data_IF_450927245825
#
_entry.id   IF_450927245825
#
_cell.length_a   1.000
_cell.length_b   1.000
_cell.length_c   1.000
_cell.angle_alpha   90.00
_cell.angle_beta   90.00
_cell.angle_gamma   90.00
#
_symmetry.space_group_name_H-M   'P 1'
#
loop_
_entity.id
_entity.type
_entity.pdbx_description
1 polymer ?
#
# COMPACT_ATOMS: atom_id res chain seq x y z
N UNK A 1 24.57 6.45 -11.29
CA UNK A 1 24.76 7.53 -10.20
C UNK A 1 23.95 7.66 -9.42
N UNK A 2 23.84 7.56 -8.08
CA UNK A 2 22.86 7.28 -7.16
C UNK A 2 22.47 8.58 -6.72
N UNK A 3 21.11 8.52 -5.87
CA UNK A 3 20.18 10.07 -5.59
C UNK A 3 20.15 9.59 -4.05
N UNK A 4 20.22 10.09 -3.05
CA UNK A 4 19.47 10.57 -1.94
C UNK A 4 18.55 11.31 -2.36
N UNK A 5 17.41 10.22 -1.31
CA UNK A 5 16.00 10.77 -2.19
C UNK A 5 15.52 10.57 -1.44
N UNK A 6 14.21 11.41 -0.55
CA UNK A 6 13.34 11.73 0.72
C UNK A 6 11.96 11.42 -0.05
N UNK A 7 11.12 10.32 0.37
CA UNK A 7 9.81 9.92 0.16
C UNK A 7 8.76 10.07 1.50
N UNK A 8 7.49 10.73 1.25
CA UNK A 8 6.93 10.84 2.24
C UNK A 8 5.24 10.30 1.57
N UNK A 9 5.21 9.71 2.47
CA UNK A 9 3.22 9.44 2.28
C UNK A 9 2.53 9.35 3.26
N UNK A 10 1.24 9.63 2.79
CA UNK A 10 0.33 9.81 4.30
C UNK A 10 -0.72 8.43 4.03
N UNK A 11 -1.24 7.65 4.26
CA UNK A 11 -2.27 6.60 4.45
C UNK A 11 -3.62 7.22 4.52
N UNK A 12 -4.79 6.15 4.05
CA UNK A 12 -6.25 6.40 4.28
C UNK A 12 -6.47 6.18 5.89
N UNK A 13 -5.65 5.83 6.96
CA UNK A 13 -5.93 5.85 8.38
C UNK A 13 -5.85 7.31 8.60
N UNK A 14 -5.08 8.11 8.46
CA UNK A 14 -5.04 9.62 8.69
C UNK A 14 -4.12 9.79 10.03
N UNK A 15 -3.41 8.73 10.30
CA UNK A 15 -2.82 8.77 11.50
C UNK A 15 -1.52 9.63 11.44
N UNK A 16 -0.57 9.92 10.40
CA UNK A 16 0.15 10.67 10.24
C UNK A 16 1.13 10.77 8.91
N UNK A 17 2.54 11.04 9.02
CA UNK A 17 3.13 11.21 7.59
C UNK A 17 4.30 9.80 7.67
N UNK A 18 4.45 9.35 6.92
CA UNK A 18 5.87 8.54 7.04
C UNK A 18 6.61 8.74 5.84
N UNK A 19 8.07 9.43 6.39
CA UNK A 19 9.07 10.01 5.23
C UNK A 19 10.40 9.00 5.59
N UNK A 20 10.97 8.53 4.63
CA UNK A 20 12.09 7.26 4.42
C UNK A 20 13.01 8.52 3.39
N UNK A 21 14.69 8.12 4.08
CA UNK A 21 15.92 8.62 3.42
C UNK A 21 16.17 7.56 2.62
N UNK A 22 16.12 7.73 0.98
CA UNK A 22 16.38 6.04 0.66
C UNK A 22 17.93 6.77 -0.82
N UNK A 23 18.76 6.26 -0.36
CA UNK A 23 20.00 6.00 -1.29
C UNK A 23 19.21 4.72 -2.51
N UNK A 24 19.33 5.50 -4.08
CA UNK A 24 18.61 4.40 -5.14
C UNK A 24 19.52 5.47 -6.28
N UNK A 25 19.71 4.35 -7.20
CA UNK A 25 19.77 4.69 -8.71
C UNK A 25 18.76 4.84 -9.58
N UNK A 26 17.28 4.64 -8.84
CA UNK A 26 16.23 4.86 -9.82
C UNK A 26 15.84 3.49 -10.26
N UNK A 27 16.66 2.50 -10.46
CA UNK A 27 16.58 1.07 -11.39
C UNK A 27 16.70 0.00 -10.85
N UNK A 28 17.49 -0.35 -10.53
CA UNK A 28 18.11 -1.76 -9.80
C UNK A 28 18.65 -1.83 -8.26
N UNK A 29 18.28 -0.79 -7.77
CA UNK A 29 19.06 -0.76 -6.72
C UNK A 29 18.13 0.95 -5.55
N UNK A 30 18.22 -0.12 -4.37
CA UNK A 30 17.31 1.02 -3.32
C UNK A 30 17.67 0.54 -2.12
N UNK A 31 18.46 1.20 -1.06
CA UNK A 31 18.58 1.17 -0.04
C UNK A 31 18.58 2.14 1.32
N UNK A 32 17.52 1.59 2.24
CA UNK A 32 16.59 1.74 3.12
C UNK A 32 17.71 2.85 4.10
N UNK A 33 17.89 3.87 4.07
CA UNK A 33 19.15 4.98 5.10
C UNK A 33 18.08 4.76 6.61
N UNK A 34 17.27 5.43 6.40
CA UNK A 34 16.19 6.07 7.85
C UNK A 34 14.64 6.29 7.31
N UNK A 35 13.91 5.77 8.32
CA UNK A 35 13.27 5.82 8.69
C UNK A 35 11.94 7.01 9.55
N UNK A 36 11.38 8.05 9.50
CA UNK A 36 10.56 8.56 10.60
C UNK A 36 8.91 8.85 10.71
N UNK A 37 8.17 8.70 11.46
CA UNK A 37 7.22 8.78 11.41
C UNK A 37 6.69 9.59 11.95
N UNK A 38 5.64 11.22 11.68
CA UNK A 38 5.23 12.17 12.19
C UNK A 38 3.50 12.28 12.65
N UNK A 39 3.50 11.94 13.62
CA UNK A 39 1.54 11.93 13.92
C UNK A 39 1.09 13.02 13.70
N UNK A 40 0.18 13.23 12.65
CA UNK A 40 -1.25 14.12 12.71
C UNK A 40 -1.38 14.83 13.98
N UNK A 41 -1.67 16.34 14.54
CA UNK A 41 -2.22 16.87 15.30
C UNK A 41 -3.89 16.08 15.05
N UNK A 42 -4.24 15.98 16.24
CA UNK A 42 -5.80 15.31 16.37
C UNK A 42 -6.98 16.54 15.62
N UNK A 43 -6.67 17.98 15.60
CA UNK A 43 -7.09 18.95 14.72
C UNK A 43 -7.04 18.56 13.22
N UNK A 44 -6.42 18.38 12.68
CA UNK A 44 -5.41 18.08 11.72
C UNK A 44 -6.37 17.05 10.95
N UNK A 45 -6.28 15.71 11.47
CA UNK A 45 -7.10 14.54 11.54
C UNK A 45 -8.41 14.70 11.75
N UNK A 46 -8.95 15.18 12.35
CA UNK A 46 -10.28 15.09 12.43
C UNK A 46 -10.76 16.52 10.77
N UNK A 47 -10.10 17.38 10.64
CA UNK A 47 -10.41 18.25 9.64
C UNK A 47 -10.52 17.22 8.25
N UNK A 48 -9.12 16.63 8.36
CA UNK A 48 -8.93 15.54 6.96
C UNK A 48 -10.55 14.37 7.00
N UNK A 49 -10.64 13.75 8.03
CA UNK A 49 -11.66 12.91 8.40
C UNK A 49 -13.07 13.20 7.96
N UNK A 50 -13.22 14.69 8.28
CA UNK A 50 -14.29 15.35 7.69
C UNK A 50 -14.56 15.53 6.16
N UNK A 51 -13.25 15.88 5.60
CA UNK A 51 -13.48 15.77 4.04
C UNK A 51 -13.84 14.80 3.15
N UNK A 52 -13.03 13.85 3.81
CA UNK A 52 -12.97 12.14 3.52
C UNK A 52 -14.71 11.82 3.57
N UNK A 53 -14.88 11.93 4.55
CA UNK A 53 -16.64 11.68 4.74
C UNK A 53 -17.95 12.43 4.26
N UNK A 54 -17.70 13.66 3.19
CA UNK A 54 -18.16 14.26 2.91
C UNK A 54 -18.25 15.11 1.37
N UNK A 55 -17.08 14.19 1.08
CA UNK A 55 -16.20 14.64 -0.23
C UNK A 55 -16.13 16.02 -1.09
N UNK A 56 -16.02 16.97 0.54
CA UNK A 56 -15.88 18.02 -0.16
C UNK A 56 -14.63 19.07 0.49
N UNK A 57 -14.43 19.68 -0.15
CA UNK A 57 -12.77 20.52 0.71
C UNK A 57 -13.41 21.87 0.72
N UNK A 58 -13.57 22.40 2.00
CA UNK A 58 -14.74 23.85 2.21
C UNK A 58 -12.82 24.70 2.67
N UNK A 59 -12.27 24.21 2.92
CA UNK A 59 -11.51 25.28 4.15
C UNK A 59 -10.02 25.04 3.81
N UNK A 60 -9.29 26.20 2.59
CA UNK A 60 -7.96 26.00 1.65
C UNK A 60 -7.06 26.33 3.13
N UNK A 61 -7.00 27.01 4.28
CA UNK A 61 -6.26 26.86 5.18
C UNK A 61 -5.84 24.68 5.96
N UNK A 62 -6.84 24.14 5.37
CA UNK A 62 -6.50 22.76 5.77
C UNK A 62 -5.52 22.41 4.51
N UNK A 63 -4.78 23.11 3.67
CA UNK A 63 -3.98 22.39 2.65
C UNK A 63 -2.86 23.04 3.01
N UNK A 64 -2.61 24.05 3.78
CA UNK A 64 -1.80 24.88 4.13
C UNK A 64 -1.21 24.37 5.70
N UNK A 65 -2.11 23.76 6.12
CA UNK A 65 -1.80 22.98 7.61
C UNK A 65 -1.44 21.57 7.08
N UNK A 66 -1.77 20.87 6.29
CA UNK A 66 -1.29 19.76 5.66
C UNK A 66 0.38 19.76 5.55
N UNK A 67 0.37 21.26 4.53
CA UNK A 67 1.87 20.85 3.89
C UNK A 67 2.97 21.58 5.38
N UNK A 68 2.42 22.45 6.25
CA UNK A 68 3.57 22.56 7.10
C UNK A 68 3.30 21.34 8.33
N UNK A 69 2.77 20.45 8.45
CA UNK A 69 3.15 19.06 8.50
C UNK A 69 4.24 18.41 8.03
N UNK A 70 4.29 18.58 6.41
CA UNK A 70 5.32 17.47 6.03
C UNK A 70 6.37 18.25 6.15
N UNK A 71 6.13 19.66 6.09
CA UNK A 71 7.77 20.43 6.41
C UNK A 71 8.05 19.79 7.57
N UNK A 72 7.63 19.45 9.09
CA UNK A 72 7.94 19.00 9.59
C UNK A 72 8.38 17.92 9.89
N UNK A 73 7.80 16.77 9.16
CA UNK A 73 7.53 15.58 9.55
C UNK A 73 9.47 15.41 8.17
N UNK A 74 9.89 16.11 7.31
CA UNK A 74 11.25 16.19 6.56
C UNK A 74 11.91 17.03 7.30
N UNK A 75 11.99 17.93 7.85
CA UNK A 75 13.05 18.38 8.82
C UNK A 75 13.54 17.88 9.47
N UNK A 76 12.24 17.02 10.47
CA UNK A 76 12.61 15.78 11.30
C UNK A 76 13.62 14.96 11.17
N UNK A 77 13.35 14.11 9.92
CA UNK A 77 14.01 13.34 9.21
C UNK A 77 15.27 13.89 8.57
N UNK A 78 16.00 14.85 8.08
CA UNK A 78 16.79 15.98 7.28
C UNK A 78 17.98 16.86 8.42
N UNK A 79 17.34 16.66 9.82
CA UNK A 79 17.80 17.24 10.60
C UNK A 79 19.21 16.28 11.42
N UNK A 80 18.31 14.94 11.30
CA UNK A 80 18.89 13.72 11.92
C UNK A 80 20.18 13.20 10.88
N UNK A 81 20.36 13.31 9.75
CA UNK A 81 21.06 12.75 8.43
C UNK A 81 21.77 14.16 7.72
N UNK A 82 23.00 14.27 7.95
CA UNK A 82 24.17 15.32 7.51
C UNK A 82 24.30 14.68 5.68
N UNK A 83 22.88 14.21 5.26
CA UNK A 83 23.05 14.21 3.70
C UNK A 83 22.85 14.76 2.76
N UNK A 84 23.06 15.13 1.59
CA UNK A 84 22.36 16.14 0.39
C UNK A 84 21.51 15.58 0.20
N UNK A 85 20.01 15.77 0.05
CA UNK A 85 18.83 15.47 -0.61
C UNK A 85 19.01 15.79 -1.65
N UNK A 86 18.98 14.99 -3.00
CA UNK A 86 18.19 15.26 -4.11
C UNK A 86 17.45 15.46 -4.89
N UNK A 87 16.58 14.71 -4.15
CA UNK A 87 14.98 14.86 -4.34
C UNK A 87 14.47 14.46 -2.98
N UNK A 88 12.93 15.21 -3.57
CA UNK A 88 12.51 14.70 -2.79
C UNK A 88 10.63 14.14 -3.27
N UNK A 89 10.34 12.92 -2.99
CA UNK A 89 8.81 13.10 -3.46
C UNK A 89 7.79 12.91 -2.27
N UNK A 90 6.67 13.46 -2.98
CA UNK A 90 5.46 13.70 -1.67
C UNK A 90 3.90 13.02 -2.72
N UNK A 91 3.62 11.61 -1.57
CA UNK A 91 2.44 11.53 -2.20
C UNK A 91 0.97 12.18 -2.14
N UNK A 92 0.77 13.30 -1.17
CA UNK A 92 -0.30 14.05 -0.45
C UNK A 92 -1.32 12.99 0.17
N UNK A 93 -2.04 13.62 0.82
CA UNK A 93 -2.98 13.19 1.38
C UNK A 93 -4.21 12.39 0.61
N UNK A 94 -4.44 11.32 0.04
CA UNK A 94 -5.65 10.78 -0.79
C UNK A 94 -7.01 11.20 0.05
N UNK A 95 -7.81 11.91 -0.64
CA UNK A 95 -9.51 12.13 -0.21
C UNK A 95 -10.15 11.83 -1.28
N UNK A 96 -9.99 11.42 -2.57
CA UNK A 96 -10.14 10.83 -3.73
C UNK A 96 -9.87 9.84 -4.22
N UNK A 97 -10.01 8.54 -4.61
CA UNK A 97 -9.73 7.74 -5.68
C UNK A 97 -10.74 7.11 -6.30
N UNK A 98 -11.29 7.75 -7.81
CA UNK A 98 -12.03 7.04 -8.60
C UNK A 98 -11.63 7.00 -9.58
N UNK A 99 -10.70 5.79 -10.44
CA UNK A 99 -10.35 6.01 -11.54
C UNK A 99 -11.24 6.00 -12.74
N UNK A 100 -12.66 5.01 -12.20
CA UNK A 100 -13.72 5.51 -13.47
C UNK A 100 -14.17 6.58 -14.09
N UNK A 101 -14.02 7.89 -12.93
CA UNK A 101 -14.57 9.11 -13.36
C UNK A 101 -12.70 9.98 -13.37
N UNK A 102 -11.87 8.97 -13.59
CA UNK A 102 -10.49 9.98 -14.49
C UNK A 102 -9.96 10.67 -13.01
N UNK A 103 -10.63 10.65 -11.91
CA UNK A 103 -10.43 11.39 -10.83
C UNK A 103 -9.13 10.44 -9.64
N UNK A 104 -8.31 11.45 -8.83
CA UNK A 104 -7.45 11.24 -8.02
C UNK A 104 -6.62 12.22 -7.22
N UNK A 105 -7.20 12.84 -6.50
CA UNK A 105 -6.75 13.69 -5.53
C UNK A 105 -6.14 13.72 -4.43
N UNK A 106 -5.07 14.35 -4.15
CA UNK A 106 -4.34 14.27 -2.80
C UNK A 106 -3.90 15.54 -3.03
N UNK A 107 -4.07 15.79 -1.07
CA UNK A 107 -4.26 17.46 -0.77
C UNK A 107 -2.97 17.07 -0.42
N UNK A 108 -2.78 18.65 -0.85
CA UNK A 108 -0.75 18.94 -0.33
C UNK A 108 -1.23 20.63 -1.00
N UNK A 109 -0.04 21.78 -0.49
CA UNK A 109 -0.41 23.03 -1.10
C UNK A 109 1.21 23.55 -1.46
N UNK A 110 1.10 23.04 -2.77
CA UNK A 110 2.66 23.69 -3.32
C UNK A 110 3.08 24.92 -2.63
N UNK A 111 1.89 25.57 -2.71
CA UNK A 111 3.44 27.34 -2.26
C UNK A 111 4.22 27.13 -1.05
N UNK A 112 3.24 25.94 0.13
CA UNK A 112 4.11 26.22 1.05
C UNK A 112 5.59 25.20 1.24
N UNK A 113 5.39 24.03 -0.07
CA UNK A 113 6.52 23.21 -0.04
C UNK A 113 7.83 24.31 -0.72
N UNK A 114 7.90 25.14 -1.27
CA UNK A 114 8.81 25.49 -2.13
C UNK A 114 10.10 26.01 -1.40
N UNK A 115 10.25 25.64 -0.33
CA UNK A 115 11.51 25.93 0.61
C UNK A 115 12.20 25.15 1.30
N UNK A 116 11.71 24.06 0.26
CA UNK A 116 13.13 22.89 0.46
C UNK A 116 14.03 22.87 -0.53
N UNK A 117 15.22 22.21 0.05
CA UNK A 117 16.59 22.48 -0.81
C UNK A 117 16.79 21.65 -1.79
N UNK A 118 15.83 20.69 -2.15
CA UNK A 118 15.51 19.94 -2.68
C UNK A 118 14.41 20.18 -4.08
N UNK A 119 14.52 19.28 -5.15
CA UNK A 119 13.35 19.10 -6.03
C UNK A 119 12.10 18.43 -5.43
N UNK A 120 10.72 19.02 -5.42
CA UNK A 120 10.34 18.01 -5.02
C UNK A 120 8.87 17.67 -6.18
N UNK A 121 8.70 16.09 -6.13
CA UNK A 121 8.20 15.26 -7.54
C UNK A 121 6.87 15.04 -6.16
N UNK A 122 5.89 15.62 -7.20
CA UNK A 122 4.07 15.11 -6.83
C UNK A 122 3.31 14.28 -7.85
N UNK A 123 2.05 14.62 -7.31
CA UNK A 123 1.37 13.76 -8.58
C UNK A 123 1.25 12.67 -8.83
N UNK A 124 1.43 11.50 -8.22
CA UNK A 124 2.41 10.24 -9.04
C UNK A 124 0.87 9.52 -9.41
N UNK A 125 -0.27 9.61 -8.71
CA UNK A 125 -1.48 9.00 -9.50
C UNK A 125 -1.86 9.47 -10.78
N UNK A 126 -1.88 11.13 -11.15
CA UNK A 126 -2.38 11.41 -12.14
C UNK A 126 -1.55 11.55 -13.33
N UNK A 127 -0.80 11.36 -13.70
CA UNK A 127 -0.14 10.77 -14.85
C UNK A 127 -0.85 9.79 -15.56
N UNK A 128 -0.77 8.50 -14.66
CA UNK A 128 -1.18 7.15 -14.75
C UNK A 128 -2.98 6.84 -15.57
N UNK A 129 -3.47 7.52 -14.42
CA UNK A 129 -4.91 8.11 -14.45
C UNK A 129 -5.50 9.01 -15.78
N UNK A 130 -4.55 9.51 -16.31
CA UNK A 130 -4.69 10.60 -17.46
C UNK A 130 -4.22 9.74 -18.69
N UNK A 131 -3.58 8.63 -18.82
CA UNK A 131 -3.31 7.64 -19.63
C UNK A 131 -4.35 6.48 -19.95
N UNK A 132 -4.94 6.47 -19.33
CA UNK A 132 -6.35 5.46 -18.92
C UNK A 132 -5.35 4.33 -18.06
N UNK A 133 -4.77 4.41 -16.92
CA UNK A 133 -4.34 3.70 -16.30
C UNK A 133 -5.05 3.56 -14.73
N UNK A 134 -5.20 3.23 -14.11
CA UNK A 134 -6.14 2.78 -12.91
C UNK A 134 -5.57 4.17 -11.32
N UNK A 135 -4.31 4.41 -11.89
CA UNK A 135 -3.29 5.27 -10.51
C UNK A 135 -2.94 4.18 -9.34
N UNK A 136 -3.29 3.03 -9.07
CA UNK A 136 -2.92 2.34 -8.27
C UNK A 136 -2.90 0.84 -8.71
N UNK A 137 -1.90 -0.04 -8.55
CA UNK A 137 -1.00 -0.05 -7.77
C UNK A 137 0.16 1.06 -7.78
N UNK A 138 1.16 1.66 -6.92
CA UNK A 138 2.25 2.81 -7.99
C UNK A 138 3.71 1.59 -7.14
N UNK A 139 3.77 0.91 -6.44
CA UNK A 139 4.71 0.23 -5.77
C UNK A 139 5.16 -0.40 -6.66
N UNK A 140 4.49 -1.44 -7.65
CA UNK A 140 5.08 -2.47 -8.57
C UNK A 140 6.59 -2.63 -8.54
N UNK A 141 7.08 -1.05 -9.48
CA UNK A 141 8.67 -0.98 -9.26
C UNK A 141 9.73 -0.85 -8.41
N UNK A 142 9.06 -0.42 -6.96
CA UNK A 142 9.53 -1.16 -6.15
C UNK A 142 9.94 -2.31 -6.33
N UNK A 143 8.99 -3.00 -5.85
CA UNK A 143 8.69 -4.72 -5.45
C UNK A 143 9.88 -5.77 -6.79
N UNK A 144 9.96 -4.79 -7.50
CA UNK A 144 10.76 -5.08 -8.53
C UNK A 144 12.03 -5.11 -8.25
N UNK A 145 12.75 -3.95 -7.87
CA UNK A 145 13.83 -4.06 -7.40
C UNK A 145 14.21 -4.50 -6.07
N UNK A 146 13.33 -4.91 -5.47
CA UNK A 146 13.70 -5.88 -4.29
C UNK A 146 13.85 -7.11 -4.29
N UNK A 147 13.18 -7.22 -5.35
CA UNK A 147 12.85 -8.80 -6.18
C UNK A 147 14.34 -9.13 -7.06
N UNK A 148 14.92 -7.96 -7.62
CA UNK A 148 16.32 -8.23 -8.11
C UNK A 148 17.37 -7.83 -7.54
N UNK A 149 17.45 -7.44 -6.22
CA UNK A 149 18.60 -7.38 -5.42
C UNK A 149 18.60 -8.35 -4.83
N UNK A 150 17.89 -8.91 -4.75
CA UNK A 150 17.76 -10.49 -3.77
C UNK A 150 17.54 -11.61 -4.53
N UNK A 151 17.52 -11.73 -6.13
CA UNK A 151 18.01 -12.28 -6.42
C UNK A 151 16.63 -13.39 -6.44
N UNK A 152 15.53 -13.10 -6.59
CA UNK A 152 14.10 -13.41 -6.57
C UNK A 152 13.57 -13.49 -7.86
N UNK A 153 13.84 -14.30 -8.90
CA UNK A 153 13.77 -14.20 -10.29
C UNK A 153 11.65 -14.85 -10.55
N UNK A 154 11.21 -15.05 -9.44
CA UNK A 154 9.94 -15.36 -9.72
C UNK A 154 9.56 -15.30 -7.66
N UNK A 155 8.75 -14.06 -7.89
CA UNK A 155 8.34 -13.31 -6.47
C UNK A 155 6.82 -13.06 -6.69
N UNK A 156 6.23 -13.07 -5.40
CA UNK A 156 4.81 -12.07 -5.64
C UNK A 156 5.10 -11.51 -4.22
N UNK A 157 4.99 -10.31 -4.25
CA UNK A 157 4.64 -9.36 -3.26
C UNK A 157 3.59 -9.23 -2.75
N UNK A 158 2.99 -9.30 -1.42
CA UNK A 158 1.63 -9.22 -0.97
C UNK A 158 1.08 -8.13 -0.48
N UNK A 159 1.00 -6.84 -0.45
CA UNK A 159 0.62 -6.27 0.76
C UNK A 159 -0.92 -5.97 0.92
N UNK A 160 -0.74 -6.77 2.19
CA UNK A 160 -2.00 -6.85 3.23
C UNK A 160 -2.40 -5.82 4.25
N UNK A 161 -2.73 -4.60 3.23
CA UNK A 161 -3.66 -3.50 3.86
C UNK A 161 -4.85 -3.49 4.47
N UNK A 162 -5.68 -2.45 4.04
CA UNK A 162 -7.43 -2.68 3.91
C UNK A 162 -7.97 -3.54 3.45
N UNK A 163 -7.54 -3.49 1.51
CA UNK A 163 -7.83 -4.28 0.69
C UNK A 163 -6.19 -5.14 0.51
N UNK A 164 -6.09 -6.38 0.23
CA UNK A 164 -4.78 -7.50 -0.44
C UNK A 164 -4.81 -7.19 -1.66
N UNK A 165 -3.55 -6.73 -2.36
CA UNK A 165 -3.16 -6.69 -3.52
C UNK A 165 -1.79 -7.39 -3.36
N UNK A 166 -1.19 -7.67 -5.19
CA UNK A 166 -0.47 -8.00 -5.14
C UNK A 166 0.64 -7.73 -6.30
N UNK A 167 2.13 -7.55 -6.19
CA UNK A 167 2.99 -7.66 -6.84
C UNK A 167 3.67 -8.55 -7.46
N UNK A 168 3.38 -9.33 -8.62
CA UNK A 168 3.58 -10.87 -9.55
C UNK A 168 4.88 -9.83 -10.65
N UNK A 169 6.40 -10.91 -9.96
CA UNK A 169 7.03 -10.71 -11.17
C UNK A 169 8.17 -12.22 -11.25
N UNK A 170 7.48 -12.29 -12.81
CA UNK A 170 8.10 -13.13 -13.87
C UNK A 170 9.08 -13.44 -14.50
N UNK A 171 10.31 -13.51 -14.03
CA UNK A 171 11.39 -12.85 -14.66
C UNK A 171 11.54 -11.23 -14.95
N UNK A 172 11.25 -10.87 -16.36
CA UNK A 172 11.08 -9.43 -16.24
C UNK A 172 9.46 -8.99 -16.37
N UNK A 173 8.75 -10.11 -16.50
CA UNK A 173 7.40 -9.54 -16.40
C UNK A 173 6.88 -9.20 -15.07
N UNK A 174 5.97 -7.98 -14.67
CA UNK A 174 5.63 -7.10 -13.92
C UNK A 174 3.74 -7.35 -14.39
N UNK A 175 3.18 -7.93 -13.00
CA UNK A 175 1.38 -7.80 -13.02
C UNK A 175 1.38 -7.04 -11.63
N UNK A 176 0.11 -6.62 -11.46
CA UNK A 176 -0.30 -6.28 -10.57
C UNK A 176 -2.08 -6.04 -10.50
N UNK A 177 -2.67 -5.74 -9.13
CA UNK A 177 -3.54 -5.51 -9.21
C UNK A 177 -4.07 -6.26 -7.87
N UNK A 178 -5.04 -5.85 -7.22
CA UNK A 178 -6.45 -6.74 -6.40
C UNK A 178 -6.67 -7.83 -6.37
N UNK A 179 -6.37 -8.28 -4.75
CA UNK A 179 -6.51 -9.99 -5.20
C UNK A 179 -7.86 -10.55 -4.11
N UNK A 180 -8.10 -9.65 -3.04
CA UNK A 180 -8.71 -9.94 -2.06
C UNK A 180 -9.60 -8.89 -1.29
N UNK A 181 -9.96 -9.07 0.05
CA UNK A 181 -10.23 -8.23 1.14
C UNK A 181 -9.03 -8.10 2.21
N UNK A 182 -8.46 -7.36 2.39
CA UNK A 182 -7.41 -7.34 3.74
C UNK A 182 -7.77 -7.44 5.07
N UNK A 183 -7.03 -6.69 6.06
CA UNK A 183 -7.55 -6.31 6.96
C UNK A 183 -8.60 -5.37 6.92
N UNK A 184 -9.17 -4.38 6.90
CA UNK A 184 -10.44 -3.59 6.80
C UNK A 184 -11.76 -3.99 6.94
N UNK A 185 -12.11 -5.83 6.28
CA UNK A 185 -12.92 -6.08 7.05
C UNK A 185 -12.95 -6.43 8.02
N UNK A 186 -12.03 -7.26 8.74
CA UNK A 186 -11.75 -7.90 10.00
C UNK A 186 -11.57 -6.68 10.98
N UNK A 187 -11.43 -5.65 11.02
CA UNK A 187 -10.87 -4.45 11.68
C UNK A 187 -12.54 -3.81 11.99
N UNK A 188 -13.61 -3.66 10.83
CA UNK A 188 -14.78 -3.54 10.60
C UNK A 188 -15.59 -4.11 11.71
N UNK A 189 -15.14 -6.02 11.36
CA UNK A 189 -16.05 -6.50 12.10
C UNK A 189 -15.80 -6.66 14.02
N UNK A 190 -14.26 -6.96 14.21
CA UNK A 190 -14.01 -6.66 15.75
C UNK A 190 -14.29 -5.35 16.51
N UNK A 191 -14.51 -3.76 15.57
CA UNK A 191 -14.67 -3.01 15.94
C UNK A 191 -16.08 -3.17 16.64
N UNK A 192 -16.82 -3.41 15.46
CA UNK A 192 -18.28 -3.40 15.69
C UNK A 192 -19.01 -4.63 16.75
N UNK A 193 -18.46 -5.67 16.23
CA UNK A 193 -18.84 -7.04 17.67
C UNK A 193 -18.23 -7.31 19.08
N UNK A 194 -16.71 -6.83 18.88
CA UNK A 194 -15.34 -7.25 20.08
C UNK A 194 -15.22 -5.69 20.79
N UNK A 195 -15.28 -4.55 20.33
CA UNK A 195 -15.20 -3.78 20.29
C UNK A 195 -13.69 -3.15 20.64
N UNK A 196 -12.65 -3.79 19.92
CA UNK A 196 -11.63 -3.99 19.56
C UNK A 196 -11.13 -3.39 18.11
N UNK A 197 -10.47 -2.63 17.82
CA UNK A 197 -9.55 -2.08 16.91
C UNK A 197 -9.37 -2.87 15.98
N UNK A 198 -8.69 -3.84 16.14
CA UNK A 198 -7.68 -5.12 14.95
C UNK A 198 -7.20 -6.39 16.05
N UNK A 199 -7.15 -7.76 15.19
CA UNK A 199 -6.56 -8.44 15.55
C UNK A 199 -5.40 -8.11 15.99
N UNK A 200 -4.54 -8.13 17.38
CA UNK A 200 -3.61 -7.76 17.31
C UNK A 200 -2.38 -8.70 16.98
N UNK A 201 -1.69 -9.45 16.46
CA UNK A 201 -0.98 -9.78 16.33
C UNK A 201 -1.14 -11.18 15.87
N UNK A 202 -2.53 -11.13 15.46
CA UNK A 202 -3.58 -12.41 15.38
C UNK A 202 -4.03 -13.59 16.39
N UNK A 203 -3.92 -12.61 17.77
CA UNK A 203 -4.38 -13.52 18.88
C UNK A 203 -5.57 -13.95 19.37
N UNK A 204 -6.57 -13.10 18.30
CA UNK A 204 -8.12 -13.91 18.55
C UNK A 204 -7.99 -14.83 17.77
N UNK A 205 -7.59 -14.87 16.65
CA UNK A 205 -7.95 -15.47 15.50
C UNK A 205 -7.05 -17.03 15.56
N UNK A 206 -5.69 -16.64 16.44
CA UNK A 206 -5.05 -17.99 16.27
C UNK A 206 -5.79 -19.47 16.92
N UNK A 207 -6.61 -19.22 17.50
CA UNK A 207 -7.02 -20.69 18.12
C UNK A 207 -8.35 -20.61 17.74
N UNK A 208 -8.97 -20.10 16.41
CA UNK A 208 -9.84 -20.02 15.37
C UNK A 208 -10.17 -21.34 14.54
N UNK A 209 -11.11 -21.70 13.87
CA UNK A 209 -11.57 -22.70 13.55
C UNK A 209 -12.60 -22.32 12.02
N UNK A 210 -12.14 -23.19 10.92
CA UNK A 210 -12.64 -22.22 9.57
C UNK A 210 -14.25 -22.78 9.57
N UNK A 211 -14.99 -22.04 9.24
CA UNK A 211 -16.48 -22.23 8.86
C UNK A 211 -16.75 -22.39 7.62
N UNK A 212 -16.79 -23.94 7.26
CA UNK A 212 -16.99 -24.30 5.97
C UNK A 212 -17.85 -23.24 5.08
N UNK A 213 -18.95 -23.47 5.87
CA UNK A 213 -20.66 -22.54 5.31
C UNK A 213 -20.03 -21.02 4.57
N UNK A 214 -19.27 -20.46 5.41
CA UNK A 214 -18.65 -19.00 5.04
C UNK A 214 -17.61 -18.82 3.99
N UNK A 215 -16.98 -19.93 4.88
CA UNK A 215 -15.45 -19.89 3.69
C UNK A 215 -15.81 -20.07 2.50
N UNK A 216 -17.02 -21.05 1.78
CA UNK A 216 -17.49 -21.73 0.51
C UNK A 216 -18.39 -20.61 -0.24
N UNK A 217 -19.42 -20.01 0.91
CA UNK A 217 -20.15 -18.85 0.48
C UNK A 217 -19.09 -17.14 -0.24
N UNK A 218 -17.91 -17.06 0.47
CA UNK A 218 -16.93 -16.02 -0.12
C UNK A 218 -16.44 -16.76 -1.06
N UNK A 219 -15.81 -17.68 -0.90
CA UNK A 219 -14.86 -17.90 -1.92
C UNK A 219 -15.36 -18.15 -3.44
N UNK A 220 -16.95 -18.27 -3.11
CA UNK A 220 -17.65 -18.41 -4.50
C UNK A 220 -17.75 -16.93 -5.45
N UNK A 221 -17.14 -15.90 -4.43
CA UNK A 221 -18.08 -14.50 -5.00
C UNK A 221 -16.66 -14.16 -6.39
N UNK A 222 -17.81 -14.00 -7.52
CA UNK A 222 -17.32 -13.64 -8.99
C UNK A 222 -16.03 -12.76 -8.79
N UNK A 223 -15.83 -11.69 -7.84
CA UNK A 223 -14.39 -10.99 -8.11
C UNK A 223 -13.22 -12.03 -7.76
N UNK A 224 -13.23 -13.13 -7.39
CA UNK A 224 -11.69 -14.06 -7.57
C UNK A 224 -12.21 -14.71 -8.88
N UNK A 225 -12.78 -14.55 -9.52
CA UNK A 225 -12.62 -15.22 -11.11
C UNK A 225 -12.46 -14.02 -12.02
N UNK A 226 -11.90 -12.59 -11.50
CA UNK A 226 -11.50 -11.80 -12.77
C UNK A 226 -9.74 -11.87 -12.96
N UNK A 227 -9.58 -11.60 -13.71
CA UNK A 227 -8.24 -11.48 -14.31
C UNK A 227 -7.16 -10.12 -13.58
N UNK A 228 -6.54 -10.07 -13.35
CA UNK A 228 -5.56 -8.77 -13.35
C UNK A 228 -4.79 -8.20 -14.52
N UNK A 229 -5.28 -6.74 -14.38
CA UNK A 229 -5.01 -6.12 -13.21
C UNK A 229 -7.11 -5.72 -13.07
N UNK A 230 -6.98 -5.59 -11.51
CA UNK A 230 -8.33 -5.45 -11.17
C UNK A 230 -8.27 -4.61 -9.44
N UNK A 231 -9.20 -3.86 -9.79
CA UNK A 231 -9.58 -3.43 -8.26
C UNK A 231 -10.51 -3.61 -7.68
N UNK A 232 -10.42 -3.80 -6.30
CA UNK A 232 -11.33 -4.05 -4.79
C UNK A 232 -12.16 -2.53 -4.10
N UNK A 233 -13.18 -2.44 -4.12
CA UNK A 233 -13.63 -1.84 -3.32
C UNK A 233 -13.37 -1.99 -1.87
N UNK A 234 -13.09 -1.41 -0.72
CA UNK A 234 -12.35 -1.67 0.63
C UNK A 234 -14.42 -2.26 1.14
N UNK A 235 -14.88 -1.99 0.88
CA UNK A 235 -16.11 -2.37 1.56
C UNK A 235 -17.26 -3.58 0.60
N UNK A 236 -16.47 -4.28 -0.41
CA UNK A 236 -17.17 -4.92 -1.52
C UNK A 236 -17.93 -6.06 -0.18
N UNK A 237 -17.11 -6.32 0.33
CA UNK A 237 -17.28 -8.45 0.99
C UNK A 237 -17.97 -7.69 2.58
N UNK A 238 -18.45 -6.52 2.64
CA UNK A 238 -19.45 -6.19 4.17
C UNK A 238 -20.70 -6.87 3.93
N UNK A 239 -21.10 -7.16 2.85
CA UNK A 239 -22.49 -7.88 3.21
C UNK A 239 -22.27 -9.24 4.04
N UNK A 240 -20.75 -9.84 3.56
CA UNK A 240 -20.98 -11.81 3.90
C UNK A 240 -20.70 -11.98 5.14
N UNK A 241 -20.76 -10.29 5.99
CA UNK A 241 -21.06 -10.55 7.35
C UNK A 241 -22.08 -10.13 8.49
N UNK A 242 -22.91 -9.86 7.56
CA UNK A 242 -24.37 -9.64 8.26
C UNK A 242 -24.71 -10.84 9.06
N UNK A 243 -25.14 -10.33 10.63
CA UNK A 243 -25.58 -11.88 11.13
C UNK A 243 -25.14 -12.80 11.91
N UNK A 244 -23.88 -12.70 10.96
CA UNK A 244 -22.50 -13.71 11.63
C UNK A 244 -22.22 -13.90 12.96
N UNK A 245 -22.41 -12.78 13.47
CA UNK A 245 -22.14 -12.64 15.16
C UNK A 245 -22.95 -13.31 15.89
N UNK A 246 -24.19 -13.72 15.54
CA UNK A 246 -25.41 -14.44 16.41
C UNK A 246 -25.28 -15.74 15.92
N UNK A 247 -24.49 -16.47 15.14
CA UNK A 247 -24.18 -17.79 14.88
C UNK A 247 -23.50 -18.41 15.19
N UNK A 248 -22.20 -17.81 14.89
CA UNK A 248 -20.37 -17.84 15.04
C UNK A 248 -19.65 -17.10 15.97
N UNK A 249 -18.57 -17.74 16.86
CA UNK A 249 -17.77 -17.76 17.32
C UNK A 249 -16.99 -15.95 16.61
N UNK A 250 -16.71 -14.90 17.11
CA UNK A 250 -15.54 -13.71 16.54
C UNK A 250 -14.22 -14.50 16.01
N UNK A 251 -13.90 -15.43 16.53
CA UNK A 251 -12.61 -15.97 16.60
C UNK A 251 -12.52 -17.02 15.57
N UNK A 252 -13.57 -17.72 15.22
CA UNK A 252 -13.83 -18.42 13.98
C UNK A 252 -14.07 -17.94 12.47
N UNK A 253 -15.13 -16.28 13.17
CA UNK A 253 -15.18 -15.95 11.79
C UNK A 253 -14.08 -14.91 11.14
N UNK A 254 -12.74 -14.37 12.40
CA UNK A 254 -11.63 -13.78 11.95
C UNK A 254 -11.11 -14.96 10.60
N UNK A 255 -10.83 -16.17 11.50
CA UNK A 255 -9.86 -17.18 11.08
C UNK A 255 -10.09 -18.01 9.57
N UNK A 256 -11.36 -17.53 9.51
CA UNK A 256 -12.26 -18.04 8.27
C UNK A 256 -11.73 -16.96 6.93
N UNK A 257 -12.05 -15.46 7.63
CA UNK A 257 -11.75 -14.51 7.00
C UNK A 257 -10.18 -14.69 6.31
N UNK A 258 -9.20 -14.72 7.15
CA UNK A 258 -7.79 -14.77 7.42
C UNK A 258 -7.19 -15.79 6.45
N UNK A 259 -8.21 -16.86 6.40
CA UNK A 259 -7.92 -18.21 5.18
C UNK A 259 -8.05 -18.17 4.09
N UNK A 260 -9.07 -17.00 3.62
CA UNK A 260 -9.70 -17.14 1.94
C UNK A 260 -8.88 -16.04 1.37
N UNK A 261 -7.19 -15.01 1.96
CA UNK A 261 -6.31 -14.58 1.61
C UNK A 261 -5.60 -14.96 0.52
N UNK A 262 -4.78 -16.27 1.04
CA UNK A 262 -3.38 -16.63 0.66
C UNK A 262 -4.10 -17.80 -0.04
N UNK A 263 -5.56 -18.06 -0.32
CA UNK A 263 -5.43 -19.20 -0.89
C UNK A 263 -6.28 -18.22 -2.53
N UNK A 264 -6.38 -17.24 -2.31
CA UNK A 264 -6.97 -16.38 -3.28
C UNK A 264 -5.75 -15.84 -4.75
N UNK A 265 -4.60 -16.28 -3.66
CA UNK A 265 -3.07 -16.04 -4.39
C UNK A 265 -2.53 -17.14 -5.05
N UNK A 266 -2.74 -18.65 -4.29
CA UNK A 266 -2.24 -19.85 -4.78
C UNK A 266 -3.37 -19.92 -6.38
N UNK A 267 -4.87 -19.44 -6.18
CA UNK A 267 -5.64 -19.54 -7.50
C UNK A 267 -4.91 -18.63 -8.75
N UNK A 268 -3.90 -17.48 -8.54
CA UNK A 268 -3.43 -16.96 -9.78
C UNK A 268 -2.03 -17.96 -10.17
N UNK A 269 -1.41 -18.22 -9.20
CA UNK A 269 -0.23 -18.88 -9.45
C UNK A 269 -0.46 -20.87 -9.91
N UNK A 270 0.09 -20.76 -11.04
CA UNK A 270 0.19 -21.68 -11.91
C UNK A 270 1.04 -22.93 -11.66
N UNK A 271 0.45 -24.11 -11.31
CA UNK A 271 0.41 -25.31 -10.05
C UNK A 271 2.01 -25.74 -10.41
N UNK A 272 2.77 -25.53 -12.13
CA UNK A 272 4.35 -25.70 -11.77
C UNK A 272 5.31 -24.99 -12.04
N UNK A 273 4.55 -23.50 -11.01
CA UNK A 273 5.73 -22.44 -10.30
C UNK A 273 5.69 -22.17 -9.53
N UNK A 274 7.02 -21.76 -8.55
CA UNK A 274 6.92 -21.60 -6.99
C UNK A 274 7.51 -20.51 -6.81
N UNK A 275 6.65 -19.57 -6.54
CA UNK A 275 7.28 -18.42 -6.61
C UNK A 275 7.22 -18.10 -4.87
N UNK A 276 8.16 -17.31 -4.70
CA UNK A 276 8.77 -16.56 -3.31
C UNK A 276 8.08 -15.64 -2.71
N UNK A 277 7.01 -15.37 -1.85
CA UNK A 277 5.91 -15.09 -0.93
C UNK A 277 6.24 -14.02 -0.65
N UNK A 278 6.45 -12.96 -0.55
CA UNK A 278 7.03 -12.01 0.14
C UNK A 278 5.76 -10.87 0.94
N UNK A 279 5.69 -11.26 2.11
CA UNK A 279 4.36 -10.17 2.66
C UNK A 279 4.86 -9.23 3.43
N UNK A 280 4.21 -8.03 3.12
CA UNK A 280 4.31 -6.49 3.67
C UNK A 280 2.58 -5.70 3.58
N UNK A 281 2.68 -4.91 4.14
CA UNK A 281 1.82 -3.90 5.09
C UNK A 281 1.27 -4.07 6.06
N UNK A 282 0.12 -4.01 6.73
CA UNK A 282 -0.10 -4.35 8.22
C UNK A 282 -0.81 -5.39 8.63
N UNK A 283 -1.04 -6.44 7.29
CA UNK A 283 -1.07 -8.02 7.98
C UNK A 283 -0.37 -8.71 7.69
N UNK A 284 0.95 -8.62 7.71
CA UNK A 284 2.50 -9.24 7.86
C UNK A 284 2.93 -9.13 9.48
N UNK A 285 2.14 -8.50 10.35
CA UNK A 285 2.03 -8.64 11.89
C UNK A 285 0.73 -9.55 12.11
N UNK A 286 -0.14 -10.23 11.71
CA UNK A 286 -0.55 -11.00 12.45
C UNK A 286 -0.39 -12.27 11.97
N UNK A 287 -0.04 -13.00 12.97
CA UNK A 287 1.28 -14.12 13.16
C UNK A 287 0.35 -15.30 12.58
N UNK A 288 -1.29 -15.52 12.83
CA UNK A 288 -2.09 -16.14 12.31
C UNK A 288 -2.27 -16.49 10.64
N UNK A 289 -2.08 -15.38 9.80
CA UNK A 289 -2.49 -15.13 8.84
C UNK A 289 -0.86 -15.58 8.01
N UNK A 290 0.39 -15.47 8.71
CA UNK A 290 1.25 -15.35 8.22
C UNK A 290 1.60 -17.58 8.48
N UNK A 291 1.37 -17.60 9.03
CA UNK A 291 0.85 -19.13 9.34
C UNK A 291 0.11 -19.56 8.11
N UNK A 292 -1.27 -19.28 7.88
CA UNK A 292 -1.66 -19.43 7.02
C UNK A 292 -1.24 -19.47 5.73
N UNK A 293 -0.14 -18.47 5.13
CA UNK A 293 0.74 -18.49 4.22
C UNK A 293 1.87 -19.55 4.20
N UNK A 294 2.32 -19.73 5.33
CA UNK A 294 3.43 -20.98 5.29
C UNK A 294 2.91 -22.20 5.08
N UNK A 295 1.34 -22.76 5.38
CA UNK A 295 1.05 -23.77 4.94
C UNK A 295 0.45 -24.09 4.06
N UNK A 296 0.54 -23.00 3.02
CA UNK A 296 0.09 -23.24 2.06
C UNK A 296 1.28 -23.09 0.39
N UNK A 297 2.39 -21.88 1.15
CA UNK A 297 3.21 -21.64 0.10
C UNK A 297 4.70 -22.46 0.80
N UNK A 298 5.32 -23.09 0.12
CA UNK A 298 6.99 -23.51 0.68
C UNK A 298 7.81 -22.20 1.12
N UNK A 299 7.81 -21.12 0.48
CA UNK A 299 8.69 -20.09 0.25
C UNK A 299 7.87 -18.79 1.06
N UNK A 300 7.91 -18.13 1.93
CA UNK A 300 7.31 -17.12 2.59
C UNK A 300 8.25 -16.47 3.53
N UNK A 301 8.70 -15.00 3.20
CA UNK A 301 9.34 -14.11 4.23
C UNK A 301 8.19 -12.94 4.28
N UNK A 302 8.42 -12.24 5.53
CA UNK A 302 8.50 -10.57 5.00
C UNK A 302 8.86 -9.91 4.59
N UNK A 303 8.48 -8.57 4.57
CA UNK A 303 9.59 -8.01 3.71
C UNK A 303 10.85 -7.21 4.79
N UNK A 304 9.94 -7.44 6.33
CA UNK A 304 11.27 -7.07 6.93
C UNK A 304 12.72 -7.84 6.77
N UNK A 305 13.01 -8.87 6.55
CA UNK A 305 14.02 -10.03 5.99
C UNK A 305 14.48 -9.53 5.00
N UNK A 306 14.48 -8.54 4.58
CA UNK A 306 15.36 -7.85 3.68
C UNK A 306 15.83 -6.36 3.60
N UNK A 307 16.19 -6.29 5.29
CA UNK A 307 16.91 -5.09 5.97
C UNK A 307 15.63 -3.65 5.34
N UNK A 308 14.92 -3.74 4.90
CA UNK A 308 14.02 -2.91 5.01
C UNK A 308 12.99 -2.80 6.27
N UNK A 309 12.14 -1.32 5.96
CA UNK A 309 11.12 -1.34 7.55
C UNK A 309 9.78 -1.70 6.70
N UNK A 310 9.44 -2.49 6.98
CA UNK A 310 7.85 -2.78 6.36
C UNK A 310 6.60 -1.83 6.62
N UNK A 311 7.09 -0.69 7.17
CA UNK A 311 6.23 0.07 8.15
C UNK A 311 5.91 1.24 6.87
N UNK A 312 7.12 1.42 5.85
CA UNK A 312 7.72 2.41 5.52
C UNK A 312 8.24 2.02 4.27
N UNK A 313 7.43 0.95 3.58
CA UNK A 313 7.44 0.77 1.83
C UNK A 313 6.98 2.05 0.98
N UNK A 314 6.14 2.78 1.40
CA UNK A 314 5.54 3.18 0.70
C UNK A 314 6.04 4.25 0.89
N UNK A 315 6.55 5.46 1.44
CA UNK A 315 7.33 5.76 1.38
C UNK A 315 8.87 5.94 0.41
N UNK A 316 9.11 4.75 1.27
CA UNK A 316 10.48 4.64 0.56
C UNK A 316 10.33 4.55 -1.09
N UNK A 317 9.03 3.97 -1.38
CA UNK A 317 8.54 4.07 -2.73
C UNK A 317 8.58 5.29 -3.24
N UNK A 318 8.38 6.10 -2.58
CA UNK A 318 7.83 7.99 -3.04
C UNK A 318 9.35 8.38 -3.61
N UNK A 319 10.05 7.90 -2.49
CA UNK A 319 11.65 8.33 -2.92
C UNK A 319 12.06 7.62 -4.05
N UNK A 320 11.79 6.40 -4.45
CA UNK A 320 12.36 5.90 -5.66
C UNK A 320 11.36 6.77 -6.92
N UNK A 321 10.30 6.40 -6.81
CA UNK A 321 9.44 7.10 -7.54
C UNK A 321 10.12 8.62 -8.28
N UNK A 322 10.37 9.15 -7.75
CA UNK A 322 10.39 10.54 -7.16
C UNK A 322 12.29 10.60 -8.29
N UNK A 323 12.76 10.02 -8.00
CA UNK A 323 13.99 9.69 -8.60
C UNK A 323 13.78 9.11 -10.09
N UNK A 324 13.23 8.07 -10.34
CA UNK A 324 12.70 7.62 -11.65
C UNK A 324 12.14 8.80 -12.41
N UNK A 325 11.45 9.63 -11.58
CA UNK A 325 10.67 10.92 -12.24
C UNK A 325 11.76 12.04 -13.17
N UNK A 326 13.03 12.15 -12.43
CA UNK A 326 14.35 13.02 -12.29
C UNK A 326 14.62 12.39 -13.64
N UNK A 327 14.61 11.16 -13.41
CA UNK A 327 15.61 10.16 -14.70
C UNK A 327 14.59 10.05 -15.78
N UNK A 328 13.38 9.52 -16.04
CA UNK A 328 12.76 9.97 -17.10
C UNK A 328 12.33 8.37 -16.76
N UNK A 329 13.08 7.32 -16.10
CA UNK A 329 12.81 6.25 -16.23
C UNK A 329 11.14 5.41 -15.99
N UNK A 330 10.41 4.40 -16.56
CA UNK A 330 9.16 4.45 -16.70
C UNK A 330 8.62 3.94 -14.96
N UNK A 331 7.72 3.96 -14.44
CA UNK A 331 7.52 4.39 -12.76
C UNK A 331 5.85 2.78 -13.02
N UNK A 332 5.82 2.96 -14.01
CA UNK A 332 3.94 2.02 -14.24
C UNK A 332 3.97 1.63 -15.59
N UNK A 333 3.56 -0.14 -15.48
CA UNK A 333 3.62 -0.57 -16.77
C UNK A 333 2.12 -1.36 -17.42
N UNK A 334 2.06 -1.32 -18.19
CA UNK A 334 0.64 -2.18 -19.04
C UNK A 334 0.16 -2.87 -18.39
N UNK A 335 0.57 -3.92 -17.66
CA UNK A 335 0.08 -5.40 -16.98
C UNK A 335 -0.02 -4.86 -15.26
N UNK A 336 0.31 -3.46 -14.73
CA UNK A 336 0.16 -2.91 -13.47
C UNK A 336 -1.13 -2.29 -12.98
N UNK A 337 -1.33 -1.00 -13.76
CA UNK A 337 -1.93 -0.01 -13.93
C UNK A 337 -3.69 0.10 -14.95
N UNK A 338 -3.16 -1.32 -16.18
CA UNK A 338 -4.21 -0.81 -17.23
C UNK A 338 -3.93 -0.11 -18.17
N UNK A 339 -2.62 0.39 -18.19
CA UNK A 339 -2.48 1.57 -19.24
C UNK A 339 -2.37 1.00 -20.52
N UNK A 340 -1.94 1.92 -21.31
CA UNK A 340 -1.66 0.87 -23.27
C UNK A 340 -0.05 1.33 -23.22
N UNK A 341 0.86 1.78 -22.55
CA UNK A 341 2.26 2.41 -22.40
C UNK A 341 2.67 2.26 -20.80
N UNK A 342 3.70 2.02 -20.89
CA UNK A 342 4.78 2.44 -19.68
C UNK A 342 5.12 3.48 -19.56
N UNK A 343 5.05 4.68 -18.37
CA UNK A 343 5.46 5.87 -18.45
C UNK A 343 5.85 6.14 -16.86
N UNK A 344 6.66 7.30 -16.83
CA UNK A 344 7.30 7.84 -15.46
C UNK A 344 5.99 8.64 -15.15
N UNK A 345 5.94 8.73 -13.47
CA UNK A 345 5.09 9.05 -12.97
C UNK A 345 5.70 10.15 -12.01
N UNK A 346 4.45 11.26 -11.99
CA UNK A 346 5.07 12.35 -11.04
C UNK A 346 4.75 13.98 -11.89
N UNK A 347 5.02 14.64 -11.32
CA UNK A 347 5.06 16.18 -11.99
C UNK A 347 6.13 16.68 -10.89
N UNK A 348 6.62 18.13 -11.05
CA UNK A 348 7.28 19.08 -10.66
C UNK A 348 6.52 19.59 -9.62
N UNK A 349 6.77 19.97 -8.46
CA UNK A 349 5.78 21.01 -7.30
C UNK A 349 6.04 22.14 -7.98
#
# INVERSE_FOLDING_TARGET
>A
MDYIALGCMTGTSLDGIDCSLVKTDGATYLNDIANEFTPYSKNLRDRLSNVIVHNYLTDPSLLKSLSDEYKVAINNLINKYDEKIDVIGIHGQTVLHDPSLKLSLQLYDKSSLYNTHAPIICNFRKNDILNGGSGAPILPVYHQIISQQNNMSQSIFVNIGGVSNITLIDEDDLMAGDTSFGNAIIDDYMLKNCKLDFDLNGDMSRNGKKIDSLYNHIKNDLFFNEKLPKSLDRNYFHHYLNNLSKTFEARDIIFTLLSIIPETIKKIIPSHKNYHIVLSGGGRKNRTLVGLFKKIFSNVSLIDDFQLDGDFIESQGMGLLATRYLKKIPSTYVNTTGLKKNIYLGEKC
#
